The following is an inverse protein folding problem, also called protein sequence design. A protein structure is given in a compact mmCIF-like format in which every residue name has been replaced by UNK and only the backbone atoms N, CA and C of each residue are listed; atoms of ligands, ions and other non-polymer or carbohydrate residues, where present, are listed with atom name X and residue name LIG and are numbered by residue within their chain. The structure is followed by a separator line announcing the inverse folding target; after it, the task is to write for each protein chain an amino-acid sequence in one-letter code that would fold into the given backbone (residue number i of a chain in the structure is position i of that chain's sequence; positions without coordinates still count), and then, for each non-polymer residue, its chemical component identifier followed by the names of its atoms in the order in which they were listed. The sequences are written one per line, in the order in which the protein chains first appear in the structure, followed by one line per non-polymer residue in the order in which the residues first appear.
data_IF_379816995108
#
_entry.id   IF_379816995108
#
_cell.length_a   1.000
_cell.length_b   1.000
_cell.length_c   1.000
_cell.angle_alpha   90.00
_cell.angle_beta   90.00
_cell.angle_gamma   90.00
#
_symmetry.space_group_name_H-M   'P 1'
#
loop_
_entity.id
_entity.type
_entity.pdbx_description
1 polymer ?
#
# COMPACT_ATOMS: atom_id res chain seq x y z
N UNK A 1 8.86 -14.04 12.35
CA UNK A 1 8.20 -13.35 12.22
C UNK A 1 7.38 -12.69 12.94
N UNK A 2 8.68 -11.87 14.11
CA UNK A 2 7.37 -11.07 14.97
C UNK A 2 8.19 -9.60 14.87
N UNK A 3 7.13 -8.73 14.69
CA UNK A 3 7.62 -7.07 14.57
C UNK A 3 6.96 -6.44 13.37
N UNK A 4 6.04 -6.51 12.45
CA UNK A 4 5.42 -6.02 11.26
C UNK A 4 4.22 -6.17 11.68
N UNK A 5 3.05 -5.35 10.95
CA UNK A 5 1.91 -5.07 10.72
C UNK A 5 1.45 -4.84 9.06
N UNK A 6 0.00 -5.29 8.93
CA UNK A 6 -0.28 -4.78 8.25
C UNK A 6 -1.15 -3.75 8.41
N UNK A 7 -1.22 -2.66 7.67
CA UNK A 7 -1.73 -1.38 7.34
C UNK A 7 -2.45 -1.17 5.66
N UNK A 8 -4.01 -0.66 5.96
CA UNK A 8 -4.87 -0.47 5.02
C UNK A 8 -5.45 0.28 5.12
N UNK A 9 -5.66 1.60 4.11
CA UNK A 9 -6.29 2.90 3.83
C UNK A 9 -6.97 2.49 2.73
N UNK A 10 -8.23 3.52 2.68
CA UNK A 10 -8.79 3.81 1.05
C UNK A 10 -8.51 4.95 1.00
N UNK A 11 -8.11 4.79 -0.10
CA UNK A 11 -7.94 6.21 -1.27
C UNK A 11 -8.72 6.50 -2.55
N UNK A 12 -9.50 7.66 -3.11
CA UNK A 12 -9.86 7.19 -3.94
C UNK A 12 -11.33 5.83 -4.49
N UNK A 13 -11.52 4.87 -3.26
CA UNK A 13 -12.15 4.29 -3.58
C UNK A 13 -11.19 3.04 -3.82
N UNK A 14 -10.02 2.91 -3.99
CA UNK A 14 -8.89 1.62 -3.86
C UNK A 14 -8.49 1.32 -2.76
N UNK A 15 -8.09 0.62 -2.10
CA UNK A 15 -7.93 -0.28 -0.91
C UNK A 15 -6.27 -0.43 -1.47
N UNK A 16 -5.34 0.45 -0.49
CA UNK A 16 -3.99 0.63 -0.83
C UNK A 16 -3.48 -0.23 0.79
N UNK A 17 -2.68 -1.09 1.20
CA UNK A 17 -1.88 -2.32 1.78
C UNK A 17 -0.37 -2.09 1.97
N UNK A 18 0.08 -1.47 3.02
CA UNK A 18 1.16 -1.32 3.37
C UNK A 18 1.97 -2.39 4.53
N UNK A 19 3.53 -2.44 4.74
CA UNK A 19 3.94 -3.14 5.39
C UNK A 19 4.26 -1.96 6.27
N UNK A 20 4.51 -2.14 7.48
CA UNK A 20 5.13 -1.15 8.77
C UNK A 20 5.33 -2.28 9.78
N UNK A 21 6.92 -1.56 10.52
CA UNK A 21 6.97 -2.02 11.61
C UNK A 21 5.95 -1.44 13.11
N UNK A 22 5.47 -2.46 13.94
CA UNK A 22 4.97 -1.96 15.61
C UNK A 22 5.55 -1.10 15.93
N UNK A 23 5.20 0.47 15.70
CA UNK A 23 5.59 1.71 15.51
C UNK A 23 4.08 2.27 16.56
N UNK A 24 4.03 2.35 17.79
CA UNK A 24 2.83 2.37 18.65
C UNK A 24 1.52 2.28 17.87
N UNK A 25 0.66 3.13 18.50
CA UNK A 25 -0.62 2.59 17.64
C UNK A 25 -0.93 2.99 16.24
N UNK A 26 -2.20 2.83 15.43
CA UNK A 26 -2.23 3.37 14.11
C UNK A 26 -2.89 4.66 14.23
N UNK A 27 -2.64 5.42 13.31
CA UNK A 27 -3.22 6.58 13.54
C UNK A 27 -4.41 6.53 12.65
N UNK A 28 -5.37 8.05 13.10
CA UNK A 28 -6.93 8.25 11.99
C UNK A 28 -6.29 8.45 10.74
N UNK A 29 -5.02 9.02 10.38
CA UNK A 29 -4.52 9.17 9.30
C UNK A 29 -3.57 8.64 8.75
N UNK A 30 -3.35 7.57 7.36
CA UNK A 30 -2.18 7.57 7.04
C UNK A 30 -1.66 8.18 5.65
N UNK A 31 -0.80 8.45 5.69
CA UNK A 31 -0.01 8.62 4.72
C UNK A 31 0.76 7.80 3.88
N UNK A 32 0.57 7.09 2.36
CA UNK A 32 1.26 6.24 2.24
C UNK A 32 2.73 6.76 1.32
N UNK A 33 3.87 6.31 1.37
CA UNK A 33 5.53 7.10 0.38
C UNK A 33 5.25 5.70 -0.73
N UNK A 34 4.10 5.84 -2.18
CA UNK A 34 4.85 5.63 -2.88
C UNK A 34 5.87 4.91 -3.54
N UNK A 35 6.69 4.07 -3.99
CA UNK A 35 8.11 4.30 -4.65
C UNK A 35 8.06 5.15 -6.05
N UNK A 36 8.97 5.66 -6.22
CA UNK A 36 9.45 6.63 -7.65
C UNK A 36 9.04 5.95 -9.11
N UNK A 37 8.98 4.70 -8.76
CA UNK A 37 8.24 3.77 -9.88
C UNK A 37 7.56 2.75 -9.88
N UNK A 38 6.64 2.57 -10.04
CA UNK A 38 5.65 1.34 -9.81
C UNK A 38 6.51 -0.79 -10.35
N UNK A 39 6.05 -1.24 -9.57
CA UNK A 39 6.47 -2.87 -9.91
C UNK A 39 6.11 -3.20 -11.15
N UNK A 40 4.51 -2.56 -11.60
CA UNK A 40 3.87 -3.00 -12.83
C UNK A 40 2.61 -2.47 -13.00
N UNK A 41 2.36 -1.58 -14.49
CA UNK A 41 1.59 -1.04 -14.80
C UNK A 41 0.02 -2.51 -15.31
N UNK A 42 -0.81 -2.54 -14.91
CA UNK A 42 -1.74 -3.45 -15.55
C UNK A 42 -2.74 -2.43 -15.76
N UNK A 43 -3.39 -2.69 -17.85
CA UNK A 43 -4.24 -2.06 -18.01
C UNK A 43 -5.60 -2.83 -17.58
N UNK A 44 -6.83 -2.01 -18.11
CA UNK A 44 -7.94 -2.68 -17.59
C UNK A 44 -8.65 -3.94 -18.00
N UNK A 45 -7.71 -4.36 -18.64
CA UNK A 45 -8.65 -6.00 -19.23
C UNK A 45 -7.53 -7.15 -18.20
N UNK A 46 -6.55 -6.11 -17.53
CA UNK A 46 -5.54 -7.37 -16.47
C UNK A 46 -4.01 -7.85 -17.07
N UNK A 47 -3.95 -6.76 -18.39
CA UNK A 47 -2.58 -6.97 -18.81
C UNK A 47 -1.44 -6.15 -18.22
N UNK A 48 -0.44 -7.09 -18.06
CA UNK A 48 0.83 -5.81 -17.53
C UNK A 48 1.57 -5.48 -18.72
N UNK A 49 1.72 -3.93 -18.74
CA UNK A 49 2.14 -3.22 -19.73
C UNK A 49 3.70 -3.90 -19.79
N UNK A 50 4.68 -3.37 -21.19
CA UNK A 50 5.84 -3.57 -20.75
C UNK A 50 6.62 -2.27 -20.07
#
# INVERSE_FOLDING_TARGET
MAGRRLVTGLAEGKRVTAVTDLAGPVPSELHFRLPPAPAAIIDPKGNRLP
#
